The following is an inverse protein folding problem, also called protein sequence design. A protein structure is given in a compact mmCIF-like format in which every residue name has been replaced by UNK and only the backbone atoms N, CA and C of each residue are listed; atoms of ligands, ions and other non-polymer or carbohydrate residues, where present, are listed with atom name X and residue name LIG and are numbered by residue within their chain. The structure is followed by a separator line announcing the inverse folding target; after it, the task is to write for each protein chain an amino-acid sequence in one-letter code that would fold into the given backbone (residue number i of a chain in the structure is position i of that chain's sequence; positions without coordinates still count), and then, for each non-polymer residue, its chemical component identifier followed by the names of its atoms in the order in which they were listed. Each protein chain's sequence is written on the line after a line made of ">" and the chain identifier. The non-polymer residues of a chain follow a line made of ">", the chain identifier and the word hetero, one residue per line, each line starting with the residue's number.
data_IF_005616677473
#
_entry.id   IF_005616677473
#
_cell.length_a   1.000
_cell.length_b   1.000
_cell.length_c   1.000
_cell.angle_alpha   90.00
_cell.angle_beta   90.00
_cell.angle_gamma   90.00
#
_symmetry.space_group_name_H-M   'P 1'
#
loop_
_entity.id
_entity.type
_entity.pdbx_description
1 polymer ?
#
# COMPACT_ATOMS: atom_id res chain seq x y z
N UNK A 1 -7.04 -16.94 -14.33
CA UNK A 1 -6.70 -16.99 -12.65
C UNK A 1 -7.67 -16.92 -11.78
N UNK A 2 -8.10 -17.16 -10.47
CA UNK A 2 -8.80 -16.36 -9.84
C UNK A 2 -8.05 -15.43 -8.84
N UNK A 3 -8.74 -14.35 -8.12
CA UNK A 3 -8.65 -13.16 -7.50
C UNK A 3 -7.28 -13.56 -6.37
N UNK A 4 -7.60 -14.78 -5.85
CA UNK A 4 -6.43 -15.16 -4.68
C UNK A 4 -5.31 -15.43 -5.70
N UNK A 5 -5.10 -15.95 -6.65
CA UNK A 5 -3.54 -15.99 -7.42
C UNK A 5 -3.29 -14.93 -7.60
N UNK A 6 -4.23 -14.32 -8.19
CA UNK A 6 -3.60 -13.12 -8.90
C UNK A 6 -3.16 -11.53 -8.24
N UNK A 7 -3.90 -12.03 -6.98
CA UNK A 7 -3.48 -10.80 -5.40
C UNK A 7 -2.20 -11.71 -5.31
N UNK A 8 -1.46 -12.95 -5.05
CA UNK A 8 -0.84 -13.49 -4.39
C UNK A 8 0.08 -13.32 -5.70
N UNK A 9 0.25 -13.58 -6.51
CA UNK A 9 1.43 -12.88 -7.75
C UNK A 9 1.87 -11.50 -7.32
N UNK A 10 0.71 -10.55 -7.36
CA UNK A 10 1.12 -9.31 -7.26
C UNK A 10 2.00 -8.72 -6.45
N UNK A 11 1.51 -9.54 -5.10
CA UNK A 11 2.42 -9.06 -3.60
C UNK A 11 3.95 -10.00 -3.43
N UNK A 12 3.94 -10.84 -4.24
CA UNK A 12 5.03 -11.84 -4.58
C UNK A 12 6.46 -10.93 -5.46
N UNK A 13 6.01 -10.08 -6.45
CA UNK A 13 6.28 -9.39 -7.15
C UNK A 13 7.00 -7.73 -5.92
N UNK A 14 5.62 -7.78 -4.97
CA UNK A 14 6.09 -6.84 -4.30
C UNK A 14 7.06 -6.65 -3.37
N UNK A 15 7.16 -7.73 -2.89
CA UNK A 15 7.82 -8.92 -1.92
C UNK A 15 9.35 -9.19 -1.97
N UNK A 16 9.52 -9.24 -3.44
CA UNK A 16 10.35 -9.56 -3.76
C UNK A 16 11.44 -8.59 -3.81
N UNK A 17 11.07 -7.45 -4.03
CA UNK A 17 11.27 -5.89 -4.23
C UNK A 17 11.56 -5.51 -2.99
N UNK A 18 10.87 -5.40 -1.97
CA UNK A 18 11.04 -5.51 -0.50
C UNK A 18 12.70 -5.96 0.00
N UNK A 19 12.06 -7.44 -0.34
CA UNK A 19 13.58 -8.49 0.36
C UNK A 19 14.81 -7.46 -0.31
N UNK A 20 15.16 -7.53 -1.20
CA UNK A 20 15.88 -7.06 -2.49
C UNK A 20 16.38 -5.14 -1.70
N UNK A 21 15.63 -4.82 -1.11
CA UNK A 21 15.68 -3.06 -0.46
C UNK A 21 16.38 -3.44 0.99
N UNK A 22 15.73 -4.85 1.79
CA UNK A 22 16.12 -4.76 2.55
C UNK A 22 17.40 -5.14 2.80
N UNK A 23 17.99 -6.08 2.12
CA UNK A 23 19.57 -6.58 2.06
C UNK A 23 20.79 -5.40 1.71
N UNK A 24 19.83 -4.44 1.16
CA UNK A 24 20.63 -3.25 1.19
C UNK A 24 20.96 -2.48 1.51
N UNK A 25 19.60 -2.22 2.12
CA UNK A 25 19.63 -1.31 3.50
C UNK A 25 19.38 -1.31 4.90
N UNK A 26 19.43 -3.11 5.44
CA UNK A 26 18.35 -2.74 6.23
C UNK A 26 16.96 -2.66 6.46
N UNK A 27 16.64 -2.42 7.82
CA UNK A 27 15.34 -1.79 7.83
C UNK A 27 15.28 -0.46 8.62
N UNK A 28 15.93 0.54 7.33
CA UNK A 28 16.64 1.83 8.19
C UNK A 28 15.09 2.63 8.12
N UNK A 29 14.11 2.12 7.01
CA UNK A 29 12.20 2.54 7.65
C UNK A 29 11.98 2.77 9.09
N UNK A 30 12.41 1.70 9.64
CA UNK A 30 11.35 1.89 10.95
C UNK A 30 12.00 3.05 11.81
N UNK A 31 12.50 3.76 11.19
CA UNK A 31 12.86 5.29 11.67
C UNK A 31 11.57 6.29 11.58
N UNK A 32 11.10 5.96 10.71
CA UNK A 32 9.91 6.89 10.16
C UNK A 32 9.14 6.78 10.74
N UNK A 33 8.24 7.92 11.16
CA UNK A 33 7.20 8.79 11.71
C UNK A 33 6.10 8.10 10.70
N UNK A 34 4.84 7.81 11.43
CA UNK A 34 3.61 7.40 9.90
C UNK A 34 3.58 8.64 9.79
N UNK A 35 3.32 10.34 9.61
CA UNK A 35 3.08 11.29 8.58
C UNK A 35 4.12 11.10 7.46
N UNK A 36 5.41 10.66 7.75
CA UNK A 36 6.69 10.15 6.94
C UNK A 36 6.36 9.90 5.92
N UNK A 37 5.75 8.49 6.14
CA UNK A 37 5.43 7.64 5.17
C UNK A 37 3.91 8.23 4.95
N UNK A 38 3.39 8.34 4.89
CA UNK A 38 1.77 9.40 4.72
C UNK A 38 2.63 10.18 3.32
N UNK A 39 3.43 10.86 3.65
CA UNK A 39 4.12 12.01 3.18
C UNK A 39 4.57 10.84 1.30
N UNK A 40 5.22 10.08 1.65
CA UNK A 40 6.00 9.23 0.55
C UNK A 40 4.42 8.75 -0.54
N UNK A 41 3.80 8.08 0.35
CA UNK A 41 2.56 7.51 -0.10
C UNK A 41 1.96 8.93 -0.95
N UNK A 42 1.50 9.84 -0.59
CA UNK A 42 1.00 11.07 -1.02
C UNK A 42 1.91 10.97 -2.19
N UNK A 43 3.56 11.24 -1.75
CA UNK A 43 4.19 11.55 -3.63
C UNK A 43 3.71 10.47 -4.36
N UNK A 44 3.70 9.48 -4.08
CA UNK A 44 4.13 8.67 -5.12
C UNK A 44 2.46 8.59 -5.96
N UNK A 45 1.51 8.64 -5.11
CA UNK A 45 -0.14 8.34 -5.43
C UNK A 45 -0.30 9.79 -6.52
N UNK A 46 0.22 10.97 -6.39
CA UNK A 46 0.03 11.96 -7.40
C UNK A 46 1.25 11.69 -8.25
N UNK A 47 1.88 11.30 -8.76
CA UNK A 47 2.73 10.84 -9.42
C UNK A 47 2.28 10.23 -10.63
N UNK A 48 1.29 9.01 -9.28
CA UNK A 48 0.59 8.29 -10.70
C UNK A 48 -0.58 8.60 -11.40
N UNK A 49 -1.42 9.90 -10.75
CA UNK A 49 -2.33 10.52 -11.35
C UNK A 49 -1.74 11.37 -12.24
N UNK A 50 -0.39 12.14 -12.06
CA UNK A 50 0.12 12.90 -13.27
C UNK A 50 0.38 12.19 -14.54
N UNK A 51 1.00 10.69 -13.96
CA UNK A 51 1.28 10.21 -15.47
C UNK A 51 0.18 9.40 -15.89
N UNK A 52 -1.58 9.67 -15.37
CA UNK A 52 -2.49 9.13 -16.18
C UNK A 52 -3.00 10.26 -16.44
N UNK A 53 -2.70 11.61 -16.20
CA UNK A 53 -2.98 12.60 -16.90
C UNK A 53 -2.29 12.93 -18.21
N UNK A 54 -0.91 12.66 -18.03
CA UNK A 54 -0.43 12.92 -18.66
C UNK A 54 0.15 12.00 -20.19
N UNK A 55 -0.84 12.39 -21.55
CA UNK A 55 -1.06 11.36 -22.50
C UNK A 55 0.32 11.10 -23.19
N UNK A 56 1.19 11.51 -22.85
CA UNK A 56 2.76 11.77 -23.46
C UNK A 56 3.63 10.38 -22.77
N UNK A 57 3.44 10.25 -21.56
CA UNK A 57 4.01 9.29 -21.12
C UNK A 57 4.35 8.16 -21.55
N UNK A 58 4.93 7.13 -21.83
CA UNK A 58 5.25 6.28 -22.74
C UNK A 58 5.35 4.53 -22.23
N UNK A 59 5.25 4.79 -21.10
CA UNK A 59 5.59 3.46 -20.68
C UNK A 59 4.94 3.37 -19.20
N UNK A 60 3.84 1.97 -18.90
CA UNK A 60 3.13 1.67 -17.99
C UNK A 60 4.07 1.16 -16.62
N UNK A 61 5.28 0.96 -17.08
CA UNK A 61 6.20 0.52 -16.04
C UNK A 61 6.67 1.54 -14.78
N UNK A 62 6.49 2.83 -15.30
CA UNK A 62 6.80 3.74 -13.95
C UNK A 62 5.39 4.28 -13.30
N UNK A 63 4.22 3.95 -13.90
CA UNK A 63 2.96 3.40 -13.03
C UNK A 63 3.40 2.06 -12.21
N UNK A 64 3.55 1.19 -12.61
CA UNK A 64 3.44 -0.13 -12.28
C UNK A 64 4.38 0.13 -10.92
N UNK A 65 5.81 0.76 -11.21
CA UNK A 65 6.58 1.19 -10.19
C UNK A 65 6.26 1.83 -8.98
N UNK A 66 5.22 2.41 -9.08
CA UNK A 66 4.87 3.57 -8.49
C UNK A 66 3.89 2.72 -7.33
N UNK A 67 3.19 1.95 -8.00
CA UNK A 67 2.11 0.73 -7.42
C UNK A 67 2.80 0.06 -6.79
N UNK A 68 3.55 -0.43 -6.87
CA UNK A 68 4.51 -1.40 -6.28
C UNK A 68 5.37 -0.60 -4.62
N UNK A 69 5.64 0.87 -4.62
CA UNK A 69 6.10 1.44 -3.79
C UNK A 69 4.97 2.08 -2.77
N UNK A 70 3.43 2.42 -3.69
CA UNK A 70 2.79 2.34 -2.72
C UNK A 70 2.15 0.77 -1.70
N UNK A 71 2.34 -0.02 -2.25
CA UNK A 71 1.85 -1.74 -1.62
C UNK A 71 2.90 -1.32 -0.57
N UNK A 72 4.43 -1.54 -0.56
CA UNK A 72 5.27 -1.57 0.43
C UNK A 72 5.64 -0.66 1.14
N UNK A 73 5.52 0.60 0.83
CA UNK A 73 5.42 1.57 1.81
C UNK A 73 4.08 1.72 3.29
N UNK A 74 2.61 0.96 2.33
CA UNK A 74 1.87 1.32 3.32
C UNK A 74 1.77 0.12 4.21
N UNK A 75 2.72 -1.51 3.77
CA UNK A 75 2.49 -2.65 4.29
C UNK A 75 3.93 -2.07 5.49
N UNK A 76 5.07 -1.30 5.26
CA UNK A 76 5.55 -0.84 6.34
C UNK A 76 5.13 0.60 7.51
N UNK A 77 3.87 0.84 6.83
CA UNK A 77 3.25 1.66 8.23
C UNK A 77 2.13 0.71 8.55
N UNK A 78 1.84 -0.46 8.35
CA UNK A 78 1.13 -1.19 9.39
C UNK A 78 1.97 -1.69 9.76
N UNK A 79 2.88 -2.28 9.53
CA UNK A 79 3.93 -2.66 10.60
C UNK A 79 4.37 -1.38 11.79
N UNK A 80 4.39 -0.43 11.46
CA UNK A 80 4.72 0.71 12.24
C UNK A 80 3.76 1.00 13.45
N UNK A 81 2.22 1.17 13.12
CA UNK A 81 1.33 0.92 13.88
C UNK A 81 1.62 0.08 14.85
N UNK A 82 2.15 -1.56 14.45
CA UNK A 82 1.78 -2.51 15.98
C UNK A 82 3.10 -2.58 16.30
N UNK A 83 3.88 -1.85 16.06
CA UNK A 83 5.75 -1.82 16.55
C UNK A 83 6.00 -0.83 17.39
N UNK A 84 5.43 0.33 16.75
CA UNK A 84 5.66 1.80 17.27
C UNK A 84 7.29 2.15 16.25
N UNK A 85 8.02 3.47 16.15
CA UNK A 85 8.76 3.82 15.76
C UNK A 85 9.51 3.31 16.23
N UNK A 86 11.12 3.03 15.98
CA UNK A 86 12.37 2.35 16.55
C UNK A 86 13.45 3.75 16.59
N UNK A 87 14.06 3.97 17.38
CA UNK A 87 15.36 5.18 17.44
C UNK A 87 16.39 4.78 15.88
N UNK A 88 16.75 3.43 15.65
CA UNK A 88 17.38 2.86 14.63
C UNK A 88 16.68 1.60 14.37
N UNK A 89 17.62 1.26 13.32
CA UNK A 89 17.97 0.47 12.32
C UNK A 89 17.15 -1.41 13.25
N UNK A 90 16.35 -1.80 13.84
CA UNK A 90 16.11 -2.73 15.06
C UNK A 90 15.40 -4.81 14.40
N UNK A 91 15.58 -4.36 12.99
CA UNK A 91 14.55 -5.55 12.49
C UNK A 91 15.71 -6.51 11.78
N UNK A 92 16.01 -7.58 12.20
CA UNK A 92 16.78 -8.75 10.42
C UNK A 92 16.03 -8.53 8.94
N UNK A 93 16.43 -9.36 8.31
CA UNK A 93 15.80 -9.53 6.80
C UNK A 93 14.20 -10.86 7.36
N UNK A 94 15.05 -11.49 7.97
CA UNK A 94 13.64 -12.42 8.57
C UNK A 94 12.63 -12.28 9.21
N UNK A 95 12.85 -11.23 10.53
CA UNK A 95 11.92 -10.15 11.10
C UNK A 95 11.02 -9.59 10.61
N UNK A 96 11.75 -8.82 9.39
CA UNK A 96 10.83 -7.46 8.89
C UNK A 96 10.08 -8.89 7.88
N UNK A 97 10.42 -9.56 7.16
CA UNK A 97 9.87 -10.56 6.30
C UNK A 97 9.06 -11.15 7.12
N UNK A 98 8.68 -11.51 8.10
CA UNK A 98 7.50 -12.19 8.88
C UNK A 98 6.75 -11.29 8.71
N UNK A 99 7.08 -10.02 9.70
CA UNK A 99 5.59 -9.21 9.50
C UNK A 99 5.15 -8.87 8.28
N UNK A 100 6.13 -8.19 7.11
CA UNK A 100 5.66 -8.20 6.09
C UNK A 100 4.51 -8.79 5.81
N UNK A 101 4.72 -10.32 5.80
CA UNK A 101 3.76 -11.50 5.74
C UNK A 101 2.40 -11.43 6.15
N UNK A 102 2.66 -10.93 7.13
CA UNK A 102 1.79 -10.98 8.48
C UNK A 102 0.63 -9.88 8.29
N UNK A 103 1.32 -8.97 7.59
CA UNK A 103 0.19 -7.28 7.35
C UNK A 103 -0.31 -7.62 6.01
N UNK A 104 0.67 -8.46 5.10
CA UNK A 104 -0.32 -8.77 3.31
C UNK A 104 -1.18 -10.04 3.94
N UNK A 105 -1.19 -11.13 4.65
CA UNK A 105 -2.61 -11.55 5.29
C UNK A 105 -3.65 -11.00 5.74
N UNK A 106 -3.44 -10.10 6.77
CA UNK A 106 -4.69 -9.51 7.57
C UNK A 106 -5.10 -8.20 6.07
N UNK A 107 -4.07 -7.72 5.03
CA UNK A 107 -5.06 -7.10 4.13
C UNK A 107 -5.82 -7.88 3.51
N UNK A 108 -4.93 -8.97 3.05
CA UNK A 108 -5.56 -9.83 1.85
C UNK A 108 -7.13 -10.62 2.76
N UNK A 109 -7.03 -10.92 3.63
CA UNK A 109 -8.32 -11.53 4.65
C UNK A 109 -9.61 -9.96 4.53
N UNK A 110 -8.98 -9.13 4.85
CA UNK A 110 -9.99 -8.13 4.32
C UNK A 110 -10.54 -7.74 3.35
N UNK A 111 -9.41 -7.65 1.90
CA UNK A 111 -10.09 -8.09 0.91
C UNK A 111 -11.42 -9.58 0.16
N UNK A 112 -11.22 -10.18 0.80
CA UNK A 112 -12.06 -11.42 1.18
C UNK A 112 -13.09 -10.96 1.11
N UNK A 113 -13.03 -10.56 2.33
CA UNK A 113 -13.98 -10.18 3.26
C UNK A 113 -15.28 -9.70 2.41
N UNK A 114 -14.30 -8.66 1.90
CA UNK A 114 -14.77 -7.43 1.35
C UNK A 114 -15.43 -7.82 0.03
N UNK A 115 -14.89 -8.74 -0.72
CA UNK A 115 -15.49 -9.15 -1.92
C UNK A 115 -16.43 -10.13 -1.91
N UNK A 116 -16.75 -10.68 -0.82
CA UNK A 116 -17.66 -12.00 -0.66
C UNK A 116 -19.76 -11.13 -0.45
N UNK A 117 -18.82 -9.96 0.49
CA UNK A 117 -20.30 -9.25 0.47
C UNK A 117 -20.46 -8.52 -0.46
N UNK A 118 -19.53 -7.46 -1.68
CA UNK A 118 -19.81 -6.55 -2.80
C UNK A 118 -19.48 -7.28 -3.80
N UNK A 119 -19.06 -8.36 -3.88
CA UNK A 119 -18.87 -9.43 -5.40
C UNK A 119 -17.40 -8.67 -5.43
N UNK A 120 -17.32 -8.36 -6.78
CA UNK A 120 -15.44 -8.28 -7.08
C UNK A 120 -15.63 -6.97 -7.95
N UNK A 121 -16.66 -6.09 -7.48
CA UNK A 121 -16.45 -4.93 -7.90
C UNK A 121 -15.03 -3.74 -8.14
N UNK A 122 -14.62 -4.45 -8.17
CA UNK A 122 -13.08 -3.39 -8.88
C UNK A 122 -12.76 -4.08 -9.93
N UNK A 123 -13.19 -4.97 -10.71
CA UNK A 123 -12.83 -5.73 -11.47
C UNK A 123 -13.30 -4.82 -12.65
N UNK A 124 -14.29 -4.30 -12.73
CA UNK A 124 -15.32 -2.72 -13.64
C UNK A 124 -14.48 -1.54 -13.26
N UNK A 125 -13.86 -1.54 -12.14
CA UNK A 125 -13.42 0.02 -12.24
C UNK A 125 -12.44 0.31 -12.87
N UNK A 126 -11.70 1.72 -13.25
CA UNK A 126 -10.35 1.96 -14.01
C UNK A 126 -9.64 2.09 -13.11
N UNK A 127 -8.44 2.21 -13.44
CA UNK A 127 -7.21 2.24 -12.86
C UNK A 127 -7.04 3.74 -12.29
N UNK A 128 -7.45 4.29 -13.00
CA UNK A 128 -7.72 5.96 -12.48
C UNK A 128 -8.37 6.40 -11.42
N UNK A 129 -9.54 5.40 -11.33
CA UNK A 129 -10.42 5.66 -10.09
C UNK A 129 -10.05 5.24 -8.59
N UNK A 130 -8.82 3.71 -8.72
CA UNK A 130 -8.42 3.34 -8.14
C UNK A 130 -7.18 4.34 -7.66
N UNK A 131 -6.99 4.98 -8.18
CA UNK A 131 -5.58 5.82 -7.63
C UNK A 131 -6.46 6.73 -7.08
N UNK A 132 -7.52 7.53 -7.22
CA UNK A 132 -8.74 8.31 -6.26
C UNK A 132 -8.87 7.85 -5.43
N UNK A 133 -9.19 6.88 -5.37
CA UNK A 133 -9.98 6.16 -3.71
C UNK A 133 -8.26 6.15 -2.88
N UNK A 134 -7.35 5.86 -3.20
CA UNK A 134 -6.01 5.42 -2.60
C UNK A 134 -5.77 7.21 -2.04
N UNK A 135 -5.60 8.08 -3.05
CA UNK A 135 -5.29 9.78 -3.07
C UNK A 135 -6.92 9.99 -1.62
N UNK A 136 -7.72 9.61 -2.15
CA UNK A 136 -8.45 10.08 -0.49
C UNK A 136 -8.35 9.30 0.34
N UNK A 137 -7.83 8.45 0.54
CA UNK A 137 -7.53 7.79 1.63
C UNK A 137 -6.67 8.08 2.28
N UNK A 138 -5.51 8.45 1.57
CA UNK A 138 -3.95 9.45 2.22
C UNK A 138 -4.34 10.56 2.85
N UNK A 139 -5.51 11.41 2.27
CA UNK A 139 -5.95 12.83 2.40
C UNK A 139 -7.05 12.54 4.05
N UNK A 140 -7.49 11.60 4.15
CA UNK A 140 -8.51 10.98 5.49
C UNK A 140 -6.87 10.79 6.55
N UNK A 141 -6.20 9.95 5.74
CA UNK A 141 -4.73 9.57 6.97
C UNK A 141 -4.47 10.67 7.35
N UNK A 142 -4.64 11.97 6.58
CA UNK A 142 -3.44 12.92 6.67
C UNK A 142 -4.44 13.57 8.19
N UNK A 143 -6.19 14.28 7.85
CA UNK A 143 -6.99 14.46 8.80
C UNK A 143 -6.75 13.70 10.10
N UNK A 144 -6.43 12.44 9.94
CA UNK A 144 -6.90 11.96 11.59
C UNK A 144 -5.59 12.10 11.96
N UNK A 145 -4.34 11.94 11.58
CA UNK A 145 -2.66 12.13 11.75
C UNK A 145 -3.09 13.43 12.53
N UNK A 146 -3.30 15.23 11.78
CA UNK A 146 -3.75 16.25 12.29
C UNK A 146 -4.87 16.32 13.48
N UNK A 147 -5.65 15.47 13.66
CA UNK A 147 -6.64 15.27 14.48
C UNK A 147 -5.67 14.32 15.67
N UNK A 148 -4.67 14.11 16.17
CA UNK A 148 -4.34 13.57 16.97
C UNK A 148 -4.78 11.73 17.22
N UNK A 149 -5.09 11.22 16.20
CA UNK A 149 -5.97 9.41 15.84
C UNK A 149 -6.79 9.97 16.27
N UNK A 150 -7.69 10.77 16.28
CA UNK A 150 -9.16 11.02 17.07
C UNK A 150 -10.25 10.93 15.64
N UNK A 151 -11.19 10.11 15.76
CA UNK A 151 -12.48 9.87 14.68
C UNK A 151 -13.52 9.73 15.62
N UNK A 152 -14.41 10.40 14.92
CA UNK A 152 -15.89 10.48 15.06
C UNK A 152 -16.72 9.41 15.07
N UNK A 153 -16.83 8.70 13.80
CA UNK A 153 -17.37 7.50 13.23
C UNK A 153 -16.49 6.86 12.33
N UNK A 154 -15.80 7.11 12.10
CA UNK A 154 -14.92 6.62 10.59
C UNK A 154 -13.55 5.84 11.25
N UNK A 155 -13.61 4.83 10.59
CA UNK A 155 -12.16 3.47 11.19
C UNK A 155 -11.20 4.74 11.26
N UNK A 156 -9.89 4.02 12.33
CA UNK A 156 -8.56 4.77 11.95
C UNK A 156 -7.45 4.41 11.17
N UNK A 157 -6.70 4.63 11.29
CA UNK A 157 -5.52 5.13 9.81
C UNK A 157 -4.80 3.59 9.65
N UNK A 158 -5.28 2.59 10.77
CA UNK A 158 -4.73 1.13 10.00
C UNK A 158 -5.94 0.51 8.84
N UNK A 159 -7.04 0.58 9.23
CA UNK A 159 -7.77 0.53 8.08
C UNK A 159 -7.51 1.25 6.16
N UNK A 160 -7.74 2.25 7.06
CA UNK A 160 -6.95 2.83 5.10
C UNK A 160 -5.77 2.48 4.82
N UNK A 161 -5.21 2.53 5.73
CA UNK A 161 -3.71 1.49 4.59
C UNK A 161 -4.12 0.31 4.30
N UNK A 162 -4.53 -0.46 5.10
CA UNK A 162 -5.19 -1.81 3.96
C UNK A 162 -6.13 -1.66 3.00
N UNK A 163 -6.50 -0.79 3.03
CA UNK A 163 -7.67 -0.49 1.69
C UNK A 163 -6.67 0.10 0.63
N UNK A 164 -5.41 0.92 1.08
CA UNK A 164 -4.55 1.40 -0.02
C UNK A 164 -3.47 0.22 -0.61
N UNK A 165 -3.16 -0.93 0.36
CA UNK A 165 -2.88 -1.74 0.22
C UNK A 165 -3.72 -2.96 -0.84
N UNK A 166 -4.75 -3.06 -0.98
CA UNK A 166 -5.84 -3.79 -1.74
C UNK A 166 -6.21 -2.75 -3.04
N UNK A 167 -6.34 -1.85 -3.38
CA UNK A 167 -7.11 -0.68 -4.45
C UNK A 167 -5.28 -0.73 -4.94
N UNK A 168 -4.49 -0.89 -4.90
CA UNK A 168 -2.71 -0.69 -5.56
C UNK A 168 -2.59 -2.20 -5.94
N UNK A 169 -3.03 -3.09 -5.32
CA UNK A 169 -3.31 -4.39 -5.89
C UNK A 169 -3.73 -4.86 -6.55
N UNK A 170 -5.14 -4.32 -6.58
CA UNK A 170 -6.23 -4.03 -7.62
C UNK A 170 -5.68 -3.75 -9.24
N UNK A 171 -4.95 -2.29 -8.77
CA UNK A 171 -4.68 -1.62 -10.05
C UNK A 171 -3.13 -2.30 -10.80
N UNK A 172 -2.96 -3.36 -10.00
CA UNK A 172 -1.21 -4.03 -10.75
C UNK A 172 -1.76 -4.80 -11.20
N UNK A 173 -3.15 -5.63 -10.52
CA UNK A 173 -3.88 -6.82 -11.45
C UNK A 173 -3.97 -6.45 -12.41
N UNK A 174 -5.04 -4.97 -12.77
CA UNK A 174 -5.49 -4.16 -13.83
C UNK A 174 -4.49 -4.66 -15.33
N UNK A 175 -3.44 -3.78 -14.86
CA UNK A 175 -1.98 -3.36 -15.78
C UNK A 175 -1.77 -4.56 -15.74
N UNK A 176 -1.64 -5.49 -15.36
CA UNK A 176 -0.38 -6.92 -15.79
C UNK A 176 -1.31 -7.85 -16.44
N UNK A 177 -3.14 -7.80 -16.41
CA UNK A 177 -3.78 -8.64 -17.42
C UNK A 177 -4.03 -8.15 -18.89
#
# INVERSE_FOLDING_TARGET
>A
MNTIDQYNSVIDRCRSLFIKKMKDYGSAWRILRLPSLTDQLYIKAHRIRGLQENKEHKIDEDETAEFIGIINYALMALIQIEKGIAAQPDLNLEEATALYDQKVMEARSLMEAKNHDYGEAWRDMRVSSLTDLILQKLLRVKQIEDNQGKTLVSEGVEANYQDMVNYAVFALIHLTS
#
